data_IF_418205548231
#
_entry.id   IF_418205548231
#
_cell.length_a   1.000
_cell.length_b   1.000
_cell.length_c   1.000
_cell.angle_alpha   90.00
_cell.angle_beta   90.00
_cell.angle_gamma   90.00
#
_symmetry.space_group_name_H-M   'P 1'
#
loop_
_entity.id
_entity.type
_entity.pdbx_description
1 polymer ?
#
# COMPACT_ATOMS: atom_id res chain seq x y z
N UNK A 1 21.26 -16.13 0.00
CA UNK A 1 21.70 -17.14 1.33
C UNK A 1 22.00 -18.48 1.51
N UNK A 2 21.22 -19.23 0.45
CA UNK A 2 21.43 -20.81 0.39
C UNK A 2 22.83 -21.11 0.29
N UNK A 3 23.82 -20.54 -0.65
CA UNK A 3 25.12 -20.79 -1.34
C UNK A 3 26.14 -20.05 -0.12
N UNK A 4 25.70 -18.92 0.88
CA UNK A 4 26.29 -18.88 1.61
C UNK A 4 26.71 -19.73 2.74
N UNK A 5 25.68 -19.93 3.10
CA UNK A 5 25.27 -20.86 4.48
C UNK A 5 25.87 -22.35 4.09
N UNK A 6 26.02 -22.71 3.03
CA UNK A 6 26.53 -23.58 2.34
C UNK A 6 28.14 -24.11 2.52
N UNK A 7 28.08 -23.08 2.18
CA UNK A 7 29.63 -22.27 2.13
C UNK A 7 30.68 -22.60 3.49
N UNK A 8 29.95 -21.64 4.37
CA UNK A 8 30.38 -21.78 5.76
C UNK A 8 30.14 -22.85 6.32
N UNK A 9 29.53 -23.70 6.55
CA UNK A 9 28.93 -25.13 7.29
C UNK A 9 30.08 -26.31 6.81
N UNK A 10 30.44 -26.06 4.66
CA UNK A 10 31.45 -26.85 4.39
C UNK A 10 32.82 -26.52 4.90
N UNK A 11 32.77 -25.20 4.97
CA UNK A 11 34.43 -24.77 5.75
C UNK A 11 34.82 -24.81 6.93
N UNK A 12 33.42 -24.92 8.06
CA UNK A 12 34.28 -25.42 9.35
C UNK A 12 33.43 -27.04 9.62
N UNK A 13 33.23 -28.05 8.69
CA UNK A 13 32.89 -29.20 9.14
C UNK A 13 31.38 -29.43 9.77
N UNK A 14 30.43 -28.20 9.17
CA UNK A 14 29.16 -28.78 10.31
C UNK A 14 28.23 -28.69 9.07
N UNK A 15 27.08 -29.14 9.68
CA UNK A 15 25.33 -28.89 9.13
C UNK A 15 24.96 -27.69 9.63
N UNK A 16 24.30 -27.34 8.37
CA UNK A 16 23.47 -26.12 8.51
C UNK A 16 22.16 -26.07 7.78
N UNK A 17 21.23 -25.86 8.10
CA UNK A 17 19.24 -25.89 7.51
C UNK A 17 18.97 -24.65 7.52
N UNK A 18 18.26 -24.09 6.44
CA UNK A 18 17.70 -22.86 6.15
C UNK A 18 16.03 -23.30 6.22
N UNK A 19 15.26 -22.87 7.35
CA UNK A 19 13.98 -22.32 7.05
C UNK A 19 13.84 -20.95 6.80
N UNK A 20 13.35 -20.74 5.60
CA UNK A 20 13.40 -19.36 5.20
C UNK A 20 11.79 -19.56 4.46
N UNK A 21 11.41 -18.30 5.14
CA UNK A 21 9.63 -18.06 5.49
C UNK A 21 9.09 -16.71 4.78
N UNK A 22 8.20 -16.46 3.91
CA UNK A 22 7.93 -15.55 3.55
C UNK A 22 6.61 -15.04 4.22
N UNK A 23 6.53 -14.25 4.74
CA UNK A 23 5.51 -13.67 5.74
C UNK A 23 4.44 -13.03 4.89
N UNK A 24 4.76 -12.03 4.43
CA UNK A 24 4.20 -11.65 3.29
C UNK A 24 4.75 -11.17 2.18
N UNK A 25 3.94 -11.37 0.85
CA UNK A 25 4.26 -10.63 -0.61
C UNK A 25 4.53 -9.09 -0.64
N UNK A 26 5.30 -8.64 -1.34
CA UNK A 26 5.11 -7.07 -1.63
C UNK A 26 4.01 -6.16 -2.04
N UNK A 27 3.48 -5.71 -1.31
CA UNK A 27 1.90 -4.72 -1.65
C UNK A 27 2.15 -3.93 -2.68
N UNK A 28 2.22 -4.52 -3.99
CA UNK A 28 2.31 -4.38 -5.34
C UNK A 28 0.73 -3.65 -6.02
N UNK A 29 0.50 -2.25 -5.94
CA UNK A 29 -0.88 -2.05 -6.73
C UNK A 29 -0.57 -2.38 -8.12
N UNK A 30 -1.95 -2.67 -8.62
CA UNK A 30 -2.01 -2.72 -10.01
C UNK A 30 -2.07 -1.25 -10.90
N UNK A 31 -1.36 -1.11 -11.65
CA UNK A 31 -1.17 0.55 -12.58
C UNK A 31 -2.77 1.48 -12.70
N UNK A 32 -3.64 0.40 -12.90
CA UNK A 32 -5.03 1.08 -13.74
C UNK A 32 -6.05 1.35 -12.24
N UNK A 33 -5.49 0.75 -11.32
CA UNK A 33 -6.17 0.91 -10.19
C UNK A 33 -5.63 2.21 -9.23
N UNK A 34 -4.26 2.07 -9.09
CA UNK A 34 -3.94 3.26 -8.34
C UNK A 34 -3.59 4.65 -9.23
N UNK A 35 -4.05 4.20 -10.71
CA UNK A 35 -4.38 5.48 -11.65
C UNK A 35 -5.89 6.18 -11.01
N UNK A 36 -6.51 5.25 -10.78
CA UNK A 36 -8.06 5.76 -10.58
C UNK A 36 -8.20 6.51 -9.37
N UNK A 37 -7.54 5.81 -8.13
CA UNK A 37 -7.80 6.48 -7.13
C UNK A 37 -7.20 7.89 -6.63
N UNK A 38 -5.41 7.40 -7.54
CA UNK A 38 -5.11 8.99 -7.64
C UNK A 38 -5.81 10.43 -8.47
N UNK A 39 -6.57 9.47 -9.37
CA UNK A 39 -7.62 10.88 -10.20
C UNK A 39 -8.78 11.23 -9.54
N UNK A 40 -9.29 10.45 -9.04
CA UNK A 40 -10.50 10.74 -7.46
C UNK A 40 -9.67 11.59 -6.33
N UNK A 41 -8.59 11.42 -5.71
CA UNK A 41 -7.83 11.97 -5.11
C UNK A 41 -7.70 13.51 -6.01
N UNK A 42 -7.31 13.38 -6.96
CA UNK A 42 -6.49 14.79 -7.42
C UNK A 42 -7.98 15.92 -8.13
N UNK A 43 -9.00 14.98 -8.10
CA UNK A 43 -10.36 15.94 -8.34
C UNK A 43 -10.69 16.66 -7.24
N UNK A 44 -10.44 16.17 -6.15
CA UNK A 44 -10.87 16.90 -4.23
C UNK A 44 -10.47 17.89 -4.03
N UNK A 45 -8.57 17.45 -4.14
CA UNK A 45 -7.36 18.38 -3.22
C UNK A 45 -6.65 19.16 -4.54
N UNK A 46 -6.47 19.02 -5.85
CA UNK A 46 -5.51 19.39 -6.29
C UNK A 46 -4.42 18.55 -6.85
N UNK A 47 -3.86 18.15 -8.44
CA UNK A 47 -3.27 17.50 -8.81
C UNK A 47 -2.08 17.90 -7.90
N UNK A 48 -1.49 18.82 -7.46
CA UNK A 48 -0.33 19.37 -7.06
C UNK A 48 -0.24 18.83 -5.46
N UNK A 49 -1.10 18.35 -5.28
CA UNK A 49 -1.50 17.20 -3.50
C UNK A 49 -1.21 15.90 -3.89
N UNK A 50 -1.19 15.25 -5.19
CA UNK A 50 -1.20 13.92 -5.47
C UNK A 50 0.51 13.83 -5.98
N UNK A 51 1.12 12.58 -5.15
CA UNK A 51 2.00 12.05 -5.79
C UNK A 51 1.85 10.85 -5.99
N UNK A 52 1.79 10.77 -7.38
CA UNK A 52 1.68 9.34 -8.39
C UNK A 52 2.74 8.68 -8.09
N UNK A 53 4.04 9.03 -8.04
CA UNK A 53 5.46 7.98 -8.05
C UNK A 53 6.00 8.77 -6.65
N UNK A 54 5.65 8.19 -5.78
CA UNK A 54 5.99 8.01 -4.04
C UNK A 54 6.80 7.09 -4.04
N UNK A 55 7.73 7.58 -3.41
CA UNK A 55 8.91 6.45 -2.54
C UNK A 55 8.43 5.15 -1.99
N UNK A 56 9.35 4.06 -2.62
CA UNK A 56 8.57 2.63 -1.68
C UNK A 56 9.19 2.92 -0.29
N UNK A 57 8.41 2.26 0.16
CA UNK A 57 8.10 2.12 2.15
C UNK A 57 8.24 0.52 2.06
N UNK A 58 9.56 0.29 3.21
CA UNK A 58 10.34 -0.72 3.71
C UNK A 58 9.46 -1.80 4.43
N UNK A 59 7.94 -1.27 4.65
CA UNK A 59 7.46 -1.85 5.47
C UNK A 59 6.26 -2.78 5.07
N UNK A 60 6.03 -3.71 5.68
CA UNK A 60 5.13 -4.80 5.27
C UNK A 60 3.36 -4.56 5.59
N UNK A 61 2.76 -4.87 4.59
CA UNK A 61 1.21 -4.53 5.00
C UNK A 61 0.60 -5.50 4.48
N UNK A 62 -0.77 -6.52 4.92
CA UNK A 62 -1.07 -7.17 4.98
C UNK A 62 -1.85 -7.15 3.36
N UNK A 63 -2.12 -6.52 3.01
CA UNK A 63 -3.13 -6.34 2.14
C UNK A 63 -2.36 -6.55 0.93
N UNK A 64 -1.03 -7.11 1.20
CA UNK A 64 -0.49 -7.45 -0.34
C UNK A 64 -1.36 -8.83 -0.23
N UNK A 65 -1.99 -9.61 0.23
CA UNK A 65 -2.19 -10.78 -0.24
C UNK A 65 -3.68 -10.57 -0.82
N UNK A 66 -4.38 -9.73 -0.31
CA UNK A 66 -5.91 -8.62 -1.41
C UNK A 66 -5.08 -8.46 -2.83
N UNK A 67 -4.11 -8.18 -3.05
CA UNK A 67 -3.45 -7.66 -4.44
C UNK A 67 -2.79 -8.94 -4.93
N UNK A 68 -2.72 -9.90 -3.98
CA UNK A 68 -2.63 -11.21 -5.01
C UNK A 68 -3.57 -12.05 -5.79
N UNK A 69 -4.30 -11.48 -5.19
CA UNK A 69 -6.13 -12.60 -5.60
C UNK A 69 -6.35 -11.74 -6.46
N UNK A 70 -6.49 -9.78 -6.55
CA UNK A 70 -7.49 -9.26 -7.15
C UNK A 70 -6.84 -7.65 -7.31
N UNK A 71 -6.70 -7.04 -8.56
CA UNK A 71 -6.62 -5.85 -8.66
C UNK A 71 -6.97 -4.88 -7.84
N UNK A 72 -6.37 -4.04 -7.11
CA UNK A 72 -6.75 -3.08 -6.44
C UNK A 72 -5.29 -1.84 -6.02
N UNK A 73 -5.69 -1.27 -5.50
CA UNK A 73 -4.62 0.06 -5.00
C UNK A 73 -4.53 0.25 -3.52
N UNK A 74 -3.41 0.14 -2.56
CA UNK A 74 -3.29 0.06 -1.27
C UNK A 74 -2.51 2.20 -1.44
N UNK A 75 -2.96 2.78 -0.41
CA UNK A 75 -2.62 4.10 -1.09
C UNK A 75 -2.26 5.21 0.21
N UNK A 76 -1.44 5.48 0.53
CA UNK A 76 -1.21 6.43 1.96
C UNK A 76 -1.72 8.07 1.40
N UNK A 77 -2.08 8.27 2.44
CA UNK A 77 -3.51 9.63 2.87
C UNK A 77 -2.40 10.66 4.22
N UNK A 78 -2.41 11.61 3.82
CA UNK A 78 -1.40 12.42 4.45
C UNK A 78 -1.90 12.27 5.78
N UNK A 79 -0.63 12.67 6.65
CA UNK A 79 -1.45 12.92 8.16
C UNK A 79 -1.01 14.13 8.34
N UNK A 80 -0.44 15.02 7.79
CA UNK A 80 0.81 16.17 7.77
C UNK A 80 2.05 16.69 7.89
N UNK A 81 2.81 17.45 7.81
CA UNK A 81 4.28 17.54 7.56
C UNK A 81 5.02 17.30 8.72
N UNK A 82 4.47 17.83 10.17
CA UNK A 82 5.25 18.03 11.27
C UNK A 82 4.41 16.42 11.77
N UNK A 83 4.11 15.39 11.72
CA UNK A 83 3.73 13.86 12.11
C UNK A 83 4.88 13.04 12.74
N UNK A 84 4.64 12.65 13.97
CA UNK A 84 5.57 11.52 14.16
C UNK A 84 5.15 10.06 12.92
N UNK A 85 6.37 9.42 12.35
CA UNK A 85 6.11 8.28 12.21
C UNK A 85 4.91 7.06 12.49
N UNK A 86 4.33 6.41 12.06
CA UNK A 86 3.66 5.20 12.50
C UNK A 86 4.76 4.50 13.95
N UNK A 87 3.98 3.82 14.65
CA UNK A 87 4.66 2.87 15.33
C UNK A 87 5.60 3.81 16.48
N UNK A 88 5.52 5.23 16.37
CA UNK A 88 6.09 5.68 17.86
C UNK A 88 4.97 6.42 18.62
N UNK A 89 5.74 6.67 19.81
CA UNK A 89 4.66 6.65 21.39
C UNK A 89 3.71 8.13 21.19
N UNK A 90 4.82 9.12 19.76
CA UNK A 90 4.42 10.70 19.49
C UNK A 90 3.12 10.95 18.30
N UNK A 91 3.41 9.27 18.05
CA UNK A 91 2.08 9.51 16.52
C UNK A 91 1.14 10.31 17.40
N UNK A 92 0.71 11.19 16.35
CA UNK A 92 -0.84 11.03 16.93
C UNK A 92 -1.58 11.50 15.25
N UNK A 93 -2.49 10.75 15.24
CA UNK A 93 -3.60 10.79 13.90
C UNK A 93 -3.93 12.19 13.83
N UNK A 94 -4.08 12.67 12.59
CA UNK A 94 -5.22 14.37 12.00
C UNK A 94 -6.31 13.51 11.79
N UNK A 95 -7.34 13.81 12.95
CA UNK A 95 -8.72 13.63 12.68
C UNK A 95 -9.70 14.41 11.40
N UNK A 96 -8.49 15.46 10.56
CA UNK A 96 -9.40 16.11 10.15
C UNK A 96 -9.22 15.72 8.67
N UNK A 97 -8.02 14.76 8.19
CA UNK A 97 -7.83 13.55 6.81
C UNK A 97 -9.25 12.76 6.97
N UNK A 98 -10.28 12.69 7.95
CA UNK A 98 -11.13 11.47 7.60
C UNK A 98 -12.19 11.80 6.36
N UNK A 99 -12.27 12.84 6.53
CA UNK A 99 -13.84 13.65 5.36
C UNK A 99 -13.19 13.27 4.09
N UNK A 100 -12.00 13.57 3.86
CA UNK A 100 -10.96 13.32 2.91
C UNK A 100 -11.08 11.68 2.20
N UNK A 101 -10.52 11.40 3.42
CA UNK A 101 -10.35 9.86 3.16
C UNK A 101 -11.85 9.12 2.73
N UNK A 102 -12.77 9.10 3.23
CA UNK A 102 -13.66 8.22 3.39
C UNK A 102 -14.55 9.22 2.02
N UNK A 103 -14.53 10.30 1.43
CA UNK A 103 -14.69 10.87 0.40
C UNK A 103 -14.32 10.45 -0.62
N UNK A 104 -13.15 9.98 -1.21
CA UNK A 104 -12.53 9.11 -1.71
C UNK A 104 -13.02 7.87 -2.53
N UNK A 105 -12.75 7.55 -1.28
CA UNK A 105 -13.85 5.91 -1.22
C UNK A 105 -15.33 5.68 -1.48
N UNK A 106 -15.88 6.77 -1.45
CA UNK A 106 -17.10 7.08 -1.66
C UNK A 106 -17.71 7.12 -3.04
N UNK A 107 -16.62 8.15 -3.63
CA UNK A 107 -17.01 8.27 -4.84
C UNK A 107 -16.09 7.48 -5.86
N UNK A 108 -15.36 6.56 -5.47
CA UNK A 108 -14.99 5.30 -6.44
C UNK A 108 -16.36 4.40 -6.61
N UNK A 109 -16.68 4.12 -5.40
CA UNK A 109 -17.73 3.69 -5.10
C UNK A 109 -18.84 3.69 -6.17
N UNK A 110 -19.58 4.89 -5.80
CA UNK A 110 -20.58 5.70 -6.52
C UNK A 110 -19.93 5.69 -8.02
N UNK A 111 -18.72 5.63 -8.52
CA UNK A 111 -18.55 5.71 -9.59
C UNK A 111 -18.48 4.17 -10.60
N UNK A 112 -17.41 3.19 -9.88
CA UNK A 112 -17.45 1.60 -10.67
C UNK A 112 -18.91 0.84 -10.17
N UNK A 113 -19.63 1.70 -9.24
CA UNK A 113 -20.97 0.67 -8.88
C UNK A 113 -22.31 1.16 -8.83
N UNK A 114 -22.02 2.61 -9.56
CA UNK A 114 -23.24 3.63 -9.64
C UNK A 114 -24.20 2.98 -11.50
N UNK A 115 -25.17 2.17 -11.20
CA UNK A 115 -25.96 1.72 -11.91
C UNK A 115 -26.12 2.85 -13.24
N UNK A 116 -25.51 2.76 -14.24
CA UNK A 116 -26.36 3.25 -15.62
C UNK A 116 -27.87 2.72 -15.52
N UNK A 117 -28.47 4.27 -15.25
CA UNK A 117 -29.74 4.78 -15.38
C UNK A 117 -29.98 4.16 -17.00
N UNK A 118 -30.18 3.07 -17.88
CA UNK A 118 -30.86 2.80 -19.08
C UNK A 118 -32.08 2.60 -18.70
N UNK A 119 -32.18 4.14 -19.12
CA UNK A 119 -34.24 4.66 -19.54
C UNK A 119 -34.19 3.67 -21.15
N UNK A 120 -34.67 2.48 -20.70
CA UNK A 120 -35.43 2.21 -22.04
C UNK A 120 -36.31 1.09 -21.51
#
# INVERSE_FOLDING_TARGET
>A
MRRVIAGIAAAHNVTAELDYRVTFPPTINTPREAQLIADFAADLVGEEKVDRNHHLISGSEDFSFMLENRPGAFILIGNGEDTSPVHTPTYEFNDNILPLGSTVYARIVERELGRTMSLT
#
